data_IF_570379689886
#
_entry.id   IF_570379689886
#
_cell.length_a   1.000
_cell.length_b   1.000
_cell.length_c   1.000
_cell.angle_alpha   90.00
_cell.angle_beta   90.00
_cell.angle_gamma   90.00
#
_symmetry.space_group_name_H-M   'P 1'
#
loop_
_entity.id
_entity.type
_entity.pdbx_description
1 polymer ?
#
# COMPACT_ATOMS: atom_id res chain seq x y z
N UNK A 1 -6.15 -10.47 14.49
CA UNK A 1 -5.20 -9.79 13.82
C UNK A 1 -5.73 -8.64 12.89
N UNK A 2 -6.36 -9.05 11.95
CA UNK A 2 -7.68 -8.18 10.91
C UNK A 2 -8.20 -6.82 11.45
N UNK A 3 -9.15 -7.26 12.75
CA UNK A 3 -9.77 -6.18 13.21
C UNK A 3 -8.36 -5.62 13.98
N UNK A 4 -6.97 -5.92 14.61
CA UNK A 4 -6.23 -4.57 15.33
C UNK A 4 -5.32 -3.72 13.78
N UNK A 5 -5.69 -4.41 12.71
CA UNK A 5 -5.20 -3.43 11.01
C UNK A 5 -6.50 -2.47 10.98
N UNK A 6 -7.80 -3.15 11.35
CA UNK A 6 -8.53 -2.00 10.72
C UNK A 6 -8.89 -0.78 11.62
N UNK A 7 -8.29 -0.92 13.58
CA UNK A 7 -8.36 0.24 14.38
C UNK A 7 -6.85 0.50 13.68
N UNK A 8 -5.94 0.51 13.58
CA UNK A 8 -4.77 1.45 13.22
C UNK A 8 -4.78 1.98 12.21
N UNK A 9 -5.36 1.35 11.26
CA UNK A 9 -5.43 2.47 9.69
C UNK A 9 -6.77 3.49 9.99
N UNK A 10 -7.73 3.41 10.97
CA UNK A 10 -8.62 4.51 11.88
C UNK A 10 -7.86 5.62 12.85
N UNK A 11 -7.07 5.22 13.41
CA UNK A 11 -6.26 5.70 14.20
C UNK A 11 -5.21 6.41 12.95
N UNK A 12 -4.64 5.71 12.25
CA UNK A 12 -3.25 6.43 10.97
C UNK A 12 -4.61 7.90 10.63
N UNK A 13 -5.84 7.24 9.78
CA UNK A 13 -6.54 8.27 9.23
C UNK A 13 -7.37 9.65 9.79
N UNK A 14 -7.74 9.56 11.60
CA UNK A 14 -8.03 10.59 11.99
C UNK A 14 -6.82 11.33 12.86
N UNK A 15 -5.55 10.45 13.30
CA UNK A 15 -4.44 11.46 14.06
C UNK A 15 -3.75 12.31 13.26
N UNK A 16 -4.25 13.80 12.90
CA UNK A 16 -3.50 14.78 12.04
C UNK A 16 -1.91 15.06 12.53
N UNK A 17 -1.58 14.30 13.15
CA UNK A 17 0.04 14.56 13.95
C UNK A 17 0.56 13.19 13.10
N UNK A 18 -0.13 11.96 12.59
CA UNK A 18 0.43 11.21 11.87
C UNK A 18 0.43 11.63 10.29
N UNK A 19 1.78 12.32 9.57
CA UNK A 19 1.42 12.41 8.22
C UNK A 19 2.10 11.17 7.27
N UNK A 20 2.62 9.84 7.80
CA UNK A 20 2.73 8.80 6.85
C UNK A 20 2.90 7.46 7.95
N UNK A 21 2.87 6.02 6.92
CA UNK A 21 2.65 4.96 8.13
C UNK A 21 3.13 4.30 7.22
N UNK A 22 4.27 3.14 8.21
CA UNK A 22 4.98 2.18 7.64
C UNK A 22 4.43 0.89 8.17
N UNK A 23 3.89 -0.15 7.18
CA UNK A 23 3.99 -1.33 7.36
C UNK A 23 5.16 -2.72 7.35
N UNK A 24 5.31 -3.01 8.18
CA UNK A 24 6.09 -3.99 8.02
C UNK A 24 6.08 -5.46 8.87
N UNK A 25 6.54 -6.60 9.10
CA UNK A 25 6.39 -7.89 9.93
C UNK A 25 7.54 -7.70 10.78
N UNK A 26 6.76 -8.56 11.45
CA UNK A 26 8.04 -9.04 12.96
C UNK A 26 8.35 -9.96 12.64
N UNK A 27 9.81 -10.29 12.97
CA UNK A 27 11.25 -11.50 12.50
C UNK A 27 11.33 -11.39 10.79
N UNK A 28 11.38 -12.97 10.82
CA UNK A 28 11.84 -13.38 9.31
C UNK A 28 10.80 -13.05 8.47
N UNK A 29 9.44 -12.83 8.17
CA UNK A 29 8.68 -12.69 7.41
C UNK A 29 7.84 -11.13 7.58
N UNK A 30 7.21 -10.91 6.25
CA UNK A 30 6.24 -9.90 6.31
C UNK A 30 4.92 -9.83 6.59
N UNK A 31 4.15 -11.14 5.83
CA UNK A 31 3.23 -11.79 6.50
C UNK A 31 3.07 -12.98 5.10
N UNK A 32 2.58 -13.94 5.43
CA UNK A 32 2.26 -15.34 4.97
C UNK A 32 1.22 -15.82 4.44
N UNK A 33 0.23 -14.23 4.95
CA UNK A 33 -0.98 -14.59 4.67
C UNK A 33 -2.18 -15.42 5.98
N UNK A 34 -3.16 -15.50 5.75
CA UNK A 34 -4.59 -15.98 6.76
C UNK A 34 -3.83 -17.53 7.47
N UNK A 35 -4.02 -17.69 8.33
CA UNK A 35 -3.86 -19.36 8.80
C UNK A 35 -4.77 -20.10 7.80
N UNK A 36 -4.98 -21.30 6.95
CA UNK A 36 -5.40 -22.08 6.31
C UNK A 36 -6.17 -23.04 7.23
N UNK A 37 -5.92 -22.96 8.48
CA UNK A 37 -5.72 -24.80 9.60
C UNK A 37 -7.11 -24.10 9.82
N UNK A 38 -7.84 -23.48 9.88
CA UNK A 38 -8.98 -22.82 10.62
C UNK A 38 -10.18 -23.00 9.52
N UNK A 39 -9.73 -23.55 8.52
CA UNK A 39 -11.09 -23.82 7.06
C UNK A 39 -11.84 -22.21 6.69
N UNK A 40 -11.40 -21.38 7.28
CA UNK A 40 -11.64 -19.84 7.01
C UNK A 40 -12.60 -19.88 5.77
N UNK A 41 -11.87 -20.19 4.85
CA UNK A 41 -11.75 -20.06 3.02
C UNK A 41 -12.79 -20.84 2.91
N UNK A 42 -13.25 -22.05 3.29
CA UNK A 42 -13.67 -23.12 2.91
C UNK A 42 -15.25 -23.26 3.54
N UNK A 43 -15.75 -22.55 4.24
CA UNK A 43 -16.72 -22.22 5.00
C UNK A 43 -18.48 -22.41 4.28
N UNK A 44 -18.93 -22.85 4.83
CA UNK A 44 -20.51 -23.41 3.98
C UNK A 44 -21.22 -22.68 4.45
N UNK A 45 -21.39 -21.03 4.98
CA UNK A 45 -22.04 -20.21 5.62
C UNK A 45 -22.35 -20.51 6.93
N UNK A 46 -21.47 -21.07 7.86
CA UNK A 46 -22.01 -21.66 9.19
C UNK A 46 -21.60 -20.69 10.05
N UNK A 47 -20.38 -20.47 10.09
CA UNK A 47 -19.52 -19.46 11.43
C UNK A 47 -20.12 -17.73 10.74
N UNK A 48 -20.03 -17.37 11.91
CA UNK A 48 -20.25 -15.96 11.81
C UNK A 48 -18.52 -15.04 11.49
N UNK A 49 -18.83 -14.43 10.09
CA UNK A 49 -17.82 -13.79 9.87
C UNK A 49 -17.39 -13.14 10.02
N UNK A 50 -16.11 -12.63 11.38
CA UNK A 50 -15.94 -11.16 11.22
C UNK A 50 -16.10 -9.85 10.35
N UNK A 51 -17.28 -9.21 10.87
CA UNK A 51 -17.69 -8.31 10.19
C UNK A 51 -17.48 -8.26 9.08
N UNK A 52 -17.72 -8.19 7.81
CA UNK A 52 -16.94 -7.76 6.28
C UNK A 52 -16.68 -6.80 5.80
N UNK A 53 -17.22 -5.75 6.90
CA UNK A 53 -16.47 -4.37 6.71
C UNK A 53 -15.52 -4.35 7.70
N UNK A 54 -15.14 -5.25 8.76
CA UNK A 54 -13.62 -4.86 9.56
C UNK A 54 -12.81 -5.76 8.82
N UNK A 55 -13.25 -6.88 8.02
CA UNK A 55 -12.21 -7.91 7.40
C UNK A 55 -11.82 -6.57 6.37
N UNK A 56 -12.72 -6.28 5.62
CA UNK A 56 -12.13 -5.11 4.26
C UNK A 56 -11.40 -4.22 4.39
N UNK A 57 -11.84 -3.61 5.81
CA UNK A 57 -10.93 -2.56 5.84
C UNK A 57 -9.41 -3.08 6.53
N UNK A 58 -9.55 -4.12 7.47
CA UNK A 58 -8.11 -4.66 7.78
C UNK A 58 -7.45 -5.32 6.95
N UNK A 59 -7.64 -5.99 5.51
CA UNK A 59 -7.44 -6.35 4.61
C UNK A 59 -6.92 -5.06 3.69
N UNK A 60 -7.83 -3.46 3.86
CA UNK A 60 -7.06 -2.73 2.72
C UNK A 60 -7.77 -3.00 1.93
N UNK A 61 -8.95 -3.88 1.43
CA UNK A 61 -10.12 -4.12 0.63
C UNK A 61 -11.02 -2.85 0.18
N UNK A 62 -11.08 -2.50 1.10
CA UNK A 62 -12.84 -1.47 1.16
C UNK A 62 -12.27 0.14 1.67
N UNK A 63 -10.96 -0.04 2.17
CA UNK A 63 -10.40 1.06 2.28
C UNK A 63 -8.68 1.33 1.99
N UNK A 64 -8.77 2.63 1.51
CA UNK A 64 -7.33 3.28 1.43
C UNK A 64 -7.08 4.12 2.17
N UNK A 65 -6.37 4.22 2.90
CA UNK A 65 -5.71 5.27 3.50
C UNK A 65 -5.42 6.60 3.25
N UNK A 66 -5.97 7.75 3.92
CA UNK A 66 -5.51 9.39 3.14
C UNK A 66 -3.98 9.39 3.40
N UNK A 67 -3.61 8.58 3.84
CA UNK A 67 -1.91 8.78 4.45
C UNK A 67 -0.87 8.12 3.36
N UNK A 68 0.42 8.33 3.28
CA UNK A 68 1.21 7.26 2.77
C UNK A 68 1.41 6.20 3.10
N UNK A 69 1.23 5.29 2.88
CA UNK A 69 1.69 4.01 2.97
C UNK A 69 2.38 3.09 2.67
N UNK A 70 3.96 3.43 3.52
CA UNK A 70 5.44 2.71 2.97
C UNK A 70 5.15 0.80 3.72
N UNK A 71 5.39 0.02 2.76
CA UNK A 71 5.51 -1.33 2.88
C UNK A 71 7.45 -1.85 2.96
N UNK A 72 7.70 -1.73 3.96
CA UNK A 72 9.29 -2.58 4.37
C UNK A 72 8.69 -3.96 4.75
N UNK A 73 9.13 -4.74 3.39
CA UNK A 73 9.17 -6.22 3.20
C UNK A 73 10.36 -6.82 3.70
N UNK A 74 10.08 -7.33 4.88
CA UNK A 74 11.60 -7.74 5.55
C UNK A 74 11.73 -9.42 5.55
N UNK A 75 11.02 -9.82 4.52
CA UNK A 75 10.86 -11.42 4.03
C UNK A 75 10.12 -11.85 3.24
N UNK A 76 9.08 -13.07 3.31
CA UNK A 76 8.12 -13.38 3.07
C UNK A 76 7.06 -12.47 3.01
N UNK A 77 6.29 -12.41 1.67
CA UNK A 77 5.27 -11.65 1.32
C UNK A 77 4.41 -12.78 0.75
N UNK A 78 3.38 -13.56 1.02
CA UNK A 78 2.55 -14.75 0.56
C UNK A 78 1.13 -14.24 0.78
N UNK A 79 0.14 -14.86 -0.18
CA UNK A 79 -0.94 -14.64 -0.26
C UNK A 79 -1.82 -13.86 0.22
N UNK A 80 -2.42 -13.44 1.64
CA UNK A 80 -3.02 -11.54 1.75
C UNK A 80 -1.79 -10.96 1.94
N UNK A 81 -0.59 -11.60 2.40
CA UNK A 81 -0.19 -10.15 2.82
C UNK A 81 1.02 -9.77 1.55
N UNK A 82 0.65 -10.88 0.35
CA UNK A 82 0.70 -10.30 -0.90
C UNK A 82 0.09 -8.97 -1.42
N UNK A 83 -1.62 -9.49 -1.18
CA UNK A 83 -2.45 -9.14 -1.30
C UNK A 83 -2.34 -7.70 -1.10
N UNK A 84 -1.98 -7.39 0.47
CA UNK A 84 -2.29 -5.90 1.37
C UNK A 84 -1.31 -5.23 0.72
N UNK A 85 0.08 -5.85 0.35
CA UNK A 85 1.26 -5.28 -0.20
C UNK A 85 1.03 -4.26 -1.25
N UNK A 86 -0.19 -4.81 -2.29
CA UNK A 86 -0.54 -4.12 -3.38
C UNK A 86 -1.48 -2.85 -3.22
N UNK A 87 -1.77 -2.66 -1.96
CA UNK A 87 -2.77 -1.47 -1.81
C UNK A 87 -1.39 -0.03 -0.74
N UNK A 88 -0.36 -0.67 -0.81
CA UNK A 88 0.61 0.25 -0.28
C UNK A 88 1.12 1.00 -1.62
N UNK A 89 1.89 2.56 -1.08
CA UNK A 89 2.30 3.38 -2.02
C UNK A 89 3.37 3.22 -2.44
N UNK A 90 3.93 3.11 -1.80
CA UNK A 90 5.77 2.86 -1.48
C UNK A 90 6.19 1.11 -1.05
N UNK A 91 7.22 1.19 -1.95
CA UNK A 91 7.03 -0.37 -1.30
C UNK A 91 9.07 -0.35 -1.23
N UNK A 92 9.56 -0.51 -0.33
CA UNK A 92 11.00 -1.48 -0.11
C UNK A 92 10.66 -3.08 0.34
N UNK A 93 11.90 -3.49 -0.28
CA UNK A 93 12.09 -4.96 0.24
C UNK A 93 13.88 -5.23 0.52
N UNK A 94 13.90 -5.98 1.20
CA UNK A 94 14.68 -6.47 1.70
C UNK A 94 15.38 -7.71 0.45
N UNK A 95 16.28 -7.59 0.04
CA UNK A 95 16.89 -8.55 -1.16
C UNK A 95 16.60 -10.29 -0.77
N UNK A 96 16.46 -10.69 0.38
CA UNK A 96 16.27 -12.25 0.34
C UNK A 96 14.47 -12.15 0.28
N UNK A 97 13.70 -11.58 0.34
CA UNK A 97 12.24 -11.25 0.47
C UNK A 97 11.96 -12.01 -0.59
N UNK A 98 10.81 -12.61 -0.86
CA UNK A 98 9.79 -13.52 -2.01
C UNK A 98 8.30 -12.85 -1.77
N UNK A 99 8.00 -12.93 -2.67
CA UNK A 99 6.58 -12.35 -3.25
C UNK A 99 5.94 -13.32 -4.01
N UNK A 100 4.32 -13.55 -3.47
CA UNK A 100 3.68 -14.79 -4.12
C UNK A 100 2.22 -14.32 -4.17
N UNK A 101 1.58 -15.57 -4.61
CA UNK A 101 0.01 -16.24 -4.08
C UNK A 101 -0.07 -17.59 -4.47
N UNK A 102 0.29 -18.11 -3.96
CA UNK A 102 0.63 -19.79 -3.39
C UNK A 102 -1.17 -19.98 -3.21
N UNK A 103 -2.19 -19.47 -3.44
CA UNK A 103 -3.38 -20.10 -3.39
C UNK A 103 -4.19 -21.31 -4.35
N UNK A 104 -3.31 -20.88 -5.50
CA UNK A 104 -3.92 -22.10 -6.62
C UNK A 104 -3.16 -23.40 -5.98
N UNK A 105 -2.37 -23.38 -5.89
CA UNK A 105 -1.57 -24.57 -4.99
C UNK A 105 -2.24 -25.54 -3.82
N UNK A 106 -3.23 -24.79 -3.67
CA UNK A 106 -4.21 -25.46 -2.69
C UNK A 106 -5.54 -25.83 -3.21
N UNK A 107 -5.77 -25.18 -4.06
CA UNK A 107 -7.05 -25.37 -5.08
C UNK A 107 -8.08 -24.31 -4.29
N UNK A 108 -7.44 -22.68 -4.22
CA UNK A 108 -8.06 -21.56 -4.05
C UNK A 108 -7.88 -20.91 -4.56
N UNK A 109 -8.09 -19.45 -4.70
CA UNK A 109 -8.04 -18.31 -5.43
C UNK A 109 -7.89 -16.75 -4.46
N UNK A 110 -6.67 -16.24 -5.14
CA UNK A 110 -6.47 -14.85 -4.00
C UNK A 110 -7.53 -14.29 -4.04
N UNK A 111 -7.94 -14.08 -3.19
CA UNK A 111 -9.65 -13.41 -2.75
C UNK A 111 -9.56 -12.06 -2.51
N UNK A 112 -8.32 -11.41 -1.91
CA UNK A 112 -8.10 -10.25 -1.61
C UNK A 112 -7.81 -9.00 -2.61
N UNK A 113 -8.10 -9.08 -3.48
CA UNK A 113 -8.25 -8.39 -5.35
C UNK A 113 -7.06 -8.24 -5.75
N UNK A 114 -5.97 -9.29 -5.61
CA UNK A 114 -4.63 -9.29 -6.63
C UNK A 114 -5.27 -9.84 -7.96
N UNK A 115 -6.24 -10.23 -8.08
CA UNK A 115 -6.54 -11.11 -9.45
C UNK A 115 -7.22 -9.65 -10.24
N UNK A 116 -7.61 -8.82 -9.65
CA UNK A 116 -7.81 -6.82 -10.25
C UNK A 116 -6.53 -6.27 -10.11
N UNK A 117 -5.93 -6.31 -9.49
CA UNK A 117 -4.98 -5.02 -8.95
C UNK A 117 -3.17 -5.41 -9.82
N UNK A 118 -3.31 -6.55 -9.56
CA UNK A 118 -1.16 -7.71 -10.02
C UNK A 118 -1.58 -6.82 -11.30
N UNK A 119 -2.27 -7.51 -12.35
CA UNK A 119 -2.16 -7.05 -13.69
C UNK A 119 -1.93 -5.54 -14.31
N UNK A 120 -2.29 -4.77 -13.61
CA UNK A 120 -1.92 -3.50 -13.26
C UNK A 120 -1.01 -2.65 -12.65
N UNK A 121 -0.03 -3.39 -12.06
CA UNK A 121 1.28 -3.01 -11.37
C UNK A 121 2.00 -3.84 -11.98
N UNK A 122 2.30 -4.71 -12.61
CA UNK A 122 3.40 -5.69 -13.21
C UNK A 122 2.91 -6.16 -14.16
N UNK A 123 3.68 -6.53 -15.41
CA UNK A 123 3.65 -7.02 -16.60
C UNK A 123 2.20 -7.99 -16.52
N UNK A 124 1.21 -7.94 -17.39
CA UNK A 124 0.04 -9.39 -17.54
C UNK A 124 0.94 -10.44 -17.55
N UNK A 125 1.49 -11.17 -18.27
CA UNK A 125 2.56 -12.30 -18.51
C UNK A 125 3.03 -12.70 -16.97
N UNK A 126 3.55 -12.03 -16.61
CA UNK A 126 4.53 -12.38 -15.27
C UNK A 126 3.57 -12.27 -14.08
N UNK A 127 2.47 -11.45 -13.99
CA UNK A 127 0.89 -11.58 -13.44
C UNK A 127 0.50 -12.85 -13.24
N UNK A 128 0.25 -13.36 -14.40
CA UNK A 128 -0.82 -14.47 -14.91
C UNK A 128 0.20 -15.98 -14.17
N UNK A 129 1.55 -15.84 -15.17
CA UNK A 129 2.55 -16.97 -14.14
C UNK A 129 2.35 -17.37 -13.05
N UNK A 130 2.75 -15.99 -11.74
CA UNK A 130 2.51 -15.90 -10.40
C UNK A 130 1.45 -16.50 -9.83
N UNK A 131 0.42 -16.20 -10.33
CA UNK A 131 -1.36 -16.52 -10.13
C UNK A 131 -1.49 -17.40 -10.25
N UNK A 132 -1.08 -18.56 -11.90
CA UNK A 132 -1.43 -19.51 -12.21
C UNK A 132 -1.01 -20.84 -12.24
N UNK A 133 0.56 -20.54 -11.95
CA UNK A 133 1.45 -21.57 -11.21
C UNK A 133 1.37 -21.47 -9.62
N UNK A 134 1.11 -19.98 -8.54
CA UNK A 134 1.49 -20.01 -7.62
C UNK A 134 2.82 -19.95 -6.75
N UNK A 135 3.76 -19.88 -8.12
CA UNK A 135 5.57 -19.64 -7.56
C UNK A 135 5.80 -18.10 -7.18
N UNK A 136 6.65 -18.08 -6.49
CA UNK A 136 6.71 -17.11 -5.85
C UNK A 136 8.31 -16.08 -6.67
N UNK A 137 8.11 -14.65 -6.84
CA UNK A 137 8.83 -13.90 -7.33
C UNK A 137 9.64 -14.12 -6.13
N UNK A 138 11.35 -13.52 -6.85
CA UNK A 138 12.61 -13.15 -5.81
C UNK A 138 12.26 -11.53 -5.81
N UNK A 139 12.96 -10.91 -4.68
CA UNK A 139 13.06 -9.53 -4.48
C UNK A 139 13.49 -9.16 -6.01
N UNK A 140 14.67 -9.71 -6.47
CA UNK A 140 15.29 -9.05 -7.61
C UNK A 140 14.00 -9.04 -8.94
N UNK A 141 13.48 -9.84 -9.09
CA UNK A 141 12.15 -10.08 -9.89
C UNK A 141 10.84 -9.02 -9.80
N UNK A 142 10.51 -9.10 -8.82
CA UNK A 142 9.48 -8.19 -8.01
C UNK A 142 10.16 -6.76 -8.59
N UNK A 143 11.55 -6.30 -8.10
CA UNK A 143 11.59 -4.94 -8.92
C UNK A 143 11.86 -4.60 -10.14
N UNK A 144 12.25 -6.05 -10.75
CA UNK A 144 12.76 -5.35 -12.17
C UNK A 144 11.22 -5.97 -12.75
N UNK A 145 10.03 -6.21 -12.18
CA UNK A 145 8.83 -5.94 -12.96
C UNK A 145 8.06 -4.71 -12.39
N UNK A 146 8.65 -3.84 -11.51
CA UNK A 146 7.99 -2.59 -11.11
C UNK A 146 6.90 -3.20 -9.62
N UNK A 147 6.67 -4.50 -9.24
CA UNK A 147 6.41 -4.70 -8.35
C UNK A 147 6.41 -3.72 -6.56
N UNK A 148 7.87 -3.67 -6.58
CA UNK A 148 8.48 -3.00 -5.24
C UNK A 148 9.28 -1.68 -6.12
N UNK A 149 9.69 -1.20 -5.29
CA UNK A 149 10.29 0.05 -5.90
C UNK A 149 11.72 0.23 -5.81
N UNK A 150 12.36 -0.71 -4.76
CA UNK A 150 13.69 -0.51 -4.59
C UNK A 150 13.60 -2.01 -3.33
N UNK A 151 14.86 -2.41 -3.47
CA UNK A 151 15.55 -3.62 -2.85
C UNK A 151 16.82 -3.29 -2.27
N UNK A 152 17.16 -3.90 -0.84
CA UNK A 152 18.13 -3.07 -0.35
C UNK A 152 18.77 -4.57 0.41
N UNK A 153 19.66 -4.43 1.23
CA UNK A 153 20.42 -5.34 2.48
C UNK A 153 19.70 -5.93 3.01
N UNK A 154 19.68 -6.99 3.31
CA UNK A 154 18.49 -7.96 4.54
C UNK A 154 18.54 -6.89 5.39
N UNK A 155 17.51 -7.02 6.37
CA UNK A 155 17.67 -6.56 7.46
C UNK A 155 16.99 -4.69 7.28
N UNK A 156 17.67 -4.31 6.55
CA UNK A 156 17.36 -2.53 6.20
C UNK A 156 16.62 -2.31 5.55
N UNK A 157 15.66 -3.03 4.72
CA UNK A 157 13.74 -2.19 4.67
C UNK A 157 13.74 -1.40 5.04
N UNK A 158 13.58 -1.22 6.34
CA UNK A 158 12.51 -0.80 7.60
C UNK A 158 13.38 0.58 7.18
N UNK A 159 14.83 0.68 7.55
CA UNK A 159 15.62 2.19 7.56
C UNK A 159 15.28 2.91 6.44
N UNK A 160 15.61 2.01 5.42
CA UNK A 160 14.96 2.54 4.12
C UNK A 160 13.79 3.55 3.78
N UNK A 161 12.74 2.38 4.39
CA UNK A 161 10.74 2.69 4.26
C UNK A 161 11.13 4.41 5.59
N UNK A 162 11.57 4.50 6.48
CA UNK A 162 12.00 5.37 7.43
C UNK A 162 11.94 6.90 6.59
N UNK A 163 13.49 6.43 5.92
CA UNK A 163 14.55 7.13 4.94
C UNK A 163 13.41 8.53 4.01
N UNK A 164 12.60 7.25 3.36
CA UNK A 164 11.34 7.51 2.47
C UNK A 164 9.99 8.60 3.33
N UNK A 165 9.98 8.18 4.39
CA UNK A 165 8.92 8.73 5.24
C UNK A 165 9.66 10.29 5.66
N UNK A 166 10.61 9.90 6.08
CA UNK A 166 10.79 11.40 6.63
C UNK A 166 11.15 12.30 5.30
N UNK A 167 11.53 12.15 4.14
CA UNK A 167 11.38 12.72 2.83
C UNK A 167 9.61 13.46 2.78
N UNK A 168 8.61 12.02 3.31
CA UNK A 168 7.19 12.75 2.72
C UNK A 168 6.72 13.54 3.87
N UNK A 169 6.70 13.67 5.00
CA UNK A 169 6.86 14.34 5.77
C UNK A 169 7.02 16.17 6.07
N UNK A 170 8.35 15.98 5.48
CA UNK A 170 8.57 17.25 5.07
C UNK A 170 8.01 18.27 4.06
N UNK A 171 6.72 17.37 3.04
CA UNK A 171 6.26 18.05 2.35
C UNK A 171 5.11 18.64 2.78
N UNK A 172 3.95 19.53 1.77
CA UNK A 172 3.09 19.89 2.22
C UNK A 172 1.80 18.58 2.42
N UNK A 173 1.42 18.51 3.82
CA UNK A 173 0.81 17.34 4.00
C UNK A 173 -0.80 17.17 3.07
N UNK A 174 -1.26 18.56 2.65
CA UNK A 174 -2.77 18.60 2.19
C UNK A 174 -2.37 17.92 0.27
N UNK A 175 -0.32 18.45 -0.01
CA UNK A 175 -0.47 18.38 -1.57
C UNK A 175 -0.46 16.62 -1.08
N UNK A 176 0.33 15.85 -0.30
CA UNK A 176 0.77 14.70 -0.55
C UNK A 176 -0.64 13.98 -0.26
N UNK A 177 -1.87 14.52 0.69
CA UNK A 177 -2.92 13.45 0.47
C UNK A 177 -4.04 13.35 -0.52
N UNK A 178 -3.76 14.95 -1.64
CA UNK A 178 -4.21 15.12 -2.68
C UNK A 178 -3.79 14.29 -3.96
N UNK A 179 -2.04 14.32 -3.58
CA UNK A 179 -2.00 13.91 -4.78
C UNK A 179 -2.19 11.90 -4.78
N UNK A 180 -2.06 11.42 -3.87
CA UNK A 180 -2.16 10.06 -3.54
C UNK A 180 -3.59 9.81 -3.65
N UNK A 181 -4.40 11.17 -3.16
CA UNK A 181 -6.15 10.44 -3.78
C UNK A 181 -6.32 10.64 -5.22
N UNK A 182 -5.75 11.31 -5.74
CA UNK A 182 -5.88 11.41 -7.38
C UNK A 182 -5.61 10.46 -8.08
N UNK A 183 -4.03 9.96 -7.58
CA UNK A 183 -4.45 8.75 -8.55
C UNK A 183 -4.77 7.58 -8.32
N UNK A 184 -5.11 6.85 -6.62
CA UNK A 184 -5.99 5.94 -6.19
C UNK A 184 -7.12 6.27 -6.59
N UNK A 185 -7.74 6.51 -6.92
CA UNK A 185 -9.70 7.04 -7.52
C UNK A 185 -9.05 7.60 -8.72
N UNK A 186 -8.01 7.63 -9.57
CA UNK A 186 -8.28 7.71 -11.21
C UNK A 186 -7.70 6.65 -11.86
N UNK A 187 -7.10 6.14 -11.53
CA UNK A 187 -6.27 4.93 -11.66
C UNK A 187 -6.28 3.62 -12.69
N UNK A 188 -8.26 3.25 -12.33
CA UNK A 188 -8.93 2.80 -12.65
C UNK A 188 -9.63 3.54 -14.01
N UNK A 189 -10.07 4.63 -14.36
CA UNK A 189 -11.13 5.32 -15.22
C UNK A 189 -9.84 5.75 -16.57
N UNK A 190 -10.81 6.10 -17.46
CA UNK A 190 -10.50 7.16 -18.70
C UNK A 190 -10.13 8.07 -18.34
N UNK A 191 -9.44 8.86 -19.02
CA UNK A 191 -8.70 9.76 -19.02
C UNK A 191 -9.79 11.20 -18.72
N UNK A 192 -10.58 11.02 -19.54
CA UNK A 192 -11.80 12.22 -19.02
C UNK A 192 -12.06 12.21 -17.68
N UNK A 193 -12.24 11.08 -17.05
CA UNK A 193 -13.26 11.20 -15.77
C UNK A 193 -12.08 11.18 -15.00
N UNK A 194 -10.45 11.08 -15.34
CA UNK A 194 -9.58 10.71 -14.24
C UNK A 194 -9.26 12.25 -13.91
N UNK A 195 -9.26 12.90 -15.52
CA UNK A 195 -9.00 14.70 -14.87
C UNK A 195 -10.04 15.45 -14.39
N UNK A 196 -11.28 15.20 -14.11
CA UNK A 196 -12.23 15.43 -13.25
C UNK A 196 -12.20 15.34 -11.74
N UNK A 197 -11.50 14.42 -11.47
CA UNK A 197 -11.22 13.93 -9.70
C UNK A 197 -10.11 14.60 -9.66
N UNK A 198 -8.77 14.53 -10.55
CA UNK A 198 -7.45 15.43 -10.42
C UNK A 198 -8.16 16.80 -10.13
N UNK A 199 -8.69 17.55 -11.02
CA UNK A 199 -9.00 19.04 -10.90
C UNK A 199 -9.86 19.48 -9.48
N UNK A 200 -10.60 18.52 -9.24
CA UNK A 200 -11.03 18.74 -8.10
C UNK A 200 -10.26 18.54 -6.56
N UNK A 201 -9.57 17.94 -6.77
CA UNK A 201 -8.15 17.30 -5.37
C UNK A 201 -7.01 18.23 -5.89
N UNK A 202 -7.25 19.00 -6.81
CA UNK A 202 -5.26 20.07 -6.84
C UNK A 202 -6.57 21.62 -6.38
N UNK A 203 -7.53 22.01 -6.87
CA UNK A 203 -7.53 23.22 -6.38
C UNK A 203 -7.60 23.42 -5.05
N UNK A 204 -8.27 22.84 -3.73
CA UNK A 204 -7.97 23.40 -2.70
C UNK A 204 -6.31 23.66 -2.28
N UNK A 205 -5.36 22.37 -2.54
CA UNK A 205 -3.99 22.19 -2.77
C UNK A 205 -3.49 23.78 -2.85
N UNK A 206 -4.15 24.03 -4.43
CA UNK A 206 -3.40 25.71 -4.91
C UNK A 206 -3.72 26.63 -4.00
N UNK A 207 -4.75 26.57 -3.54
CA UNK A 207 -5.54 27.89 -2.81
C UNK A 207 -5.43 27.98 -1.25
N UNK A 208 -4.45 26.69 -1.03
CA UNK A 208 -4.19 26.73 1.08
C UNK A 208 -2.91 27.59 1.24
N UNK A 209 -2.76 27.66 2.61
CA UNK A 209 -1.77 27.86 3.13
C UNK A 209 -0.83 27.50 3.41
N UNK A 210 -0.44 26.24 2.97
CA UNK A 210 1.14 25.66 2.27
C UNK A 210 1.53 26.13 0.85
N UNK A 211 0.53 26.43 0.10
CA UNK A 211 1.06 26.67 -1.05
C UNK A 211 1.60 28.04 -1.09
N UNK A 212 1.20 28.81 -0.58
CA UNK A 212 1.30 29.95 -0.27
C UNK A 212 3.03 30.15 0.27
N UNK A 213 3.07 29.29 1.52
CA UNK A 213 4.08 29.43 2.01
C UNK A 213 5.53 28.18 1.75
N UNK A 214 5.14 27.03 0.86
CA UNK A 214 6.29 27.15 -0.39
C UNK A 214 6.72 27.94 -1.29
N UNK A 215 5.87 28.64 -1.91
CA UNK A 215 6.16 29.82 -2.84
C UNK A 215 6.74 30.52 -2.24
N UNK A 216 6.73 31.17 -0.82
CA UNK A 216 7.37 32.37 -0.17
C UNK A 216 8.81 31.49 0.63
N UNK A 217 8.95 30.10 1.00
CA UNK A 217 9.95 29.76 1.08
C UNK A 217 11.00 29.18 0.11
N UNK A 218 10.60 29.01 -0.81
CA UNK A 218 11.33 28.81 -2.44
C UNK A 218 12.06 30.37 -2.60
N UNK A 219 11.11 31.25 -2.93
CA UNK A 219 11.62 32.65 -2.56
C UNK A 219 12.71 33.31 -2.15
N UNK A 220 12.26 33.00 -0.56
CA UNK A 220 13.41 33.40 0.35
C UNK A 220 14.61 32.12 0.30
N UNK A 221 14.67 31.28 -0.38
CA UNK A 221 15.90 30.05 -0.15
C UNK A 221 15.57 29.58 1.78
N UNK A 222 14.78 29.36 2.21
CA UNK A 222 14.73 28.78 3.14
C UNK A 222 13.91 27.17 2.97
N UNK A 223 14.01 26.36 4.35
CA UNK A 223 13.08 25.20 4.63
C UNK A 223 11.33 26.02 4.81
N UNK A 224 10.50 25.28 4.19
CA UNK A 224 8.86 25.53 4.16
C UNK A 224 8.28 25.22 5.48
N UNK A 225 7.68 25.65 6.01
CA UNK A 225 6.71 25.08 7.41
C UNK A 225 5.48 24.60 7.30
N UNK A 226 5.13 23.55 6.43
CA UNK A 226 3.66 23.65 6.32
C UNK A 226 3.01 22.65 7.59
N UNK A 227 1.57 23.31 7.45
CA UNK A 227 0.48 23.20 8.59
C UNK A 227 -0.55 22.58 7.74
N UNK A 228 -0.77 22.00 6.83
CA UNK A 228 -1.79 21.21 6.13
C UNK A 228 -3.12 22.11 5.96
N UNK A 229 -2.90 23.51 5.74
CA UNK A 229 -4.38 24.03 5.66
C UNK A 229 -3.77 25.01 4.30
#
# INVERSE_FOLDING_TARGET
MVSQFAAAWDEIDHDDGIRAAILTGAGSAYCVGGDLSDGWMVRDGSAPPLDPATIGKGLLLSHTLTKPLIAAVNGACLGGGCEMLQQTDIRVSDEHATFGLPEVQRGLVPGAGSMVRLKRQIPYTKAMEMILTGEPLTAFEAYHFGLVGHVVPAGTALDKARSLADRIVRNGPLAVRNAKEAIVRSGWLAEEDARAIEARLTRPVITSADAREGLAAFKEKREARFTGR
#
